data_IF_876341936689
#
_entry.id   IF_876341936689
#
_cell.length_a   1.000
_cell.length_b   1.000
_cell.length_c   1.000
_cell.angle_alpha   90.00
_cell.angle_beta   90.00
_cell.angle_gamma   90.00
#
_symmetry.space_group_name_H-M   'P 1'
#
loop_
_entity.id
_entity.type
_entity.pdbx_description
1 polymer ?
#
# COMPACT_ATOMS: atom_id res chain seq x y z
N UNK A 1 -29.64 22.21 -10.56
CA UNK A 1 -28.34 21.90 -10.49
C UNK A 1 -28.10 20.29 -9.62
N UNK A 2 -28.59 19.17 -10.84
CA UNK A 2 -27.77 18.25 -10.34
C UNK A 2 -26.13 17.99 -10.42
N UNK A 3 -25.61 17.79 -9.30
CA UNK A 3 -23.99 17.69 -9.41
C UNK A 3 -23.66 16.01 -9.52
N UNK A 4 -23.28 16.11 -10.97
CA UNK A 4 -22.66 14.40 -11.27
C UNK A 4 -21.82 14.51 -10.28
N UNK A 5 -22.29 13.31 -9.03
CA UNK A 5 -21.32 13.00 -8.42
C UNK A 5 -20.05 12.05 -9.16
N UNK A 6 -19.38 12.54 -9.18
CA UNK A 6 -17.64 12.24 -9.70
C UNK A 6 -16.85 11.61 -8.92
N UNK A 7 -17.43 10.13 -9.37
CA UNK A 7 -16.98 8.98 -8.47
C UNK A 7 -15.25 9.00 -8.82
N UNK A 8 -14.29 9.28 -8.22
CA UNK A 8 -13.06 8.71 -9.02
C UNK A 8 -13.19 7.62 -9.49
N UNK A 9 -12.76 7.56 -11.00
CA UNK A 9 -12.53 6.33 -11.62
C UNK A 9 -10.83 5.62 -10.94
N UNK A 10 -11.57 4.49 -10.63
CA UNK A 10 -10.69 3.51 -10.28
C UNK A 10 -9.34 3.35 -11.03
N UNK A 11 -8.29 3.27 -10.40
CA UNK A 11 -7.03 3.60 -11.24
C UNK A 11 -7.03 1.88 -12.09
N UNK A 12 -6.40 1.41 -13.08
CA UNK A 12 -6.43 0.27 -14.49
C UNK A 12 -4.97 -0.58 -13.71
N UNK A 13 -4.02 -0.17 -12.92
CA UNK A 13 -3.10 -0.95 -12.27
C UNK A 13 -3.25 -0.06 -10.72
N UNK A 14 -3.58 -1.62 -9.77
CA UNK A 14 -3.17 -0.83 -8.56
C UNK A 14 -1.92 -1.65 -8.01
N UNK A 15 -1.11 -1.09 -6.56
CA UNK A 15 0.22 -1.89 -6.46
C UNK A 15 -0.93 -3.02 -4.73
N UNK A 16 -1.16 -4.10 -4.73
CA UNK A 16 -1.71 -4.50 -3.44
C UNK A 16 -0.59 -5.26 -3.02
N UNK A 17 -0.08 -4.68 -1.67
CA UNK A 17 1.26 -4.86 -0.65
C UNK A 17 0.74 -6.13 0.19
N UNK A 18 0.70 -7.60 0.51
CA UNK A 18 0.82 -8.46 1.01
C UNK A 18 1.87 -8.19 1.99
N UNK A 19 1.27 -8.81 4.05
CA UNK A 19 1.97 -8.78 4.85
C UNK A 19 2.50 -10.29 4.87
N UNK A 20 3.39 -10.66 5.06
CA UNK A 20 4.02 -12.31 5.12
C UNK A 20 3.47 -12.84 7.02
N UNK A 21 3.17 -11.61 7.58
CA UNK A 21 2.55 -11.93 9.31
C UNK A 21 2.06 -13.43 9.56
N UNK A 22 2.34 -14.19 9.25
CA UNK A 22 1.20 -15.80 10.27
C UNK A 22 0.67 -16.09 8.88
N UNK A 23 1.32 -15.89 7.52
CA UNK A 23 0.73 -16.86 6.18
C UNK A 23 2.12 -17.14 5.20
N UNK A 24 1.87 -18.44 4.85
CA UNK A 24 2.56 -18.71 4.01
C UNK A 24 3.00 -17.67 2.87
N UNK A 25 4.26 -17.54 2.34
CA UNK A 25 4.40 -16.55 1.24
C UNK A 25 4.21 -17.44 -0.20
N UNK A 26 3.80 -17.04 -1.12
CA UNK A 26 4.18 -17.48 -2.46
C UNK A 26 3.67 -16.53 -3.38
N UNK A 27 4.37 -15.24 -3.23
CA UNK A 27 4.17 -14.19 -4.10
C UNK A 27 6.06 -13.46 -3.58
N UNK A 28 6.59 -13.20 -4.55
CA UNK A 28 7.59 -11.84 -4.62
C UNK A 28 7.45 -10.50 -4.08
N UNK A 29 8.51 -10.09 -3.71
CA UNK A 29 8.75 -8.51 -3.91
C UNK A 29 7.69 -7.95 -2.58
N UNK A 30 7.14 -7.04 -2.41
CA UNK A 30 6.15 -6.09 -1.55
C UNK A 30 4.93 -7.12 -1.72
N UNK A 31 4.17 -7.54 -2.82
CA UNK A 31 2.84 -7.78 -3.31
C UNK A 31 2.50 -8.39 -4.75
N UNK A 32 1.65 -7.45 -4.96
CA UNK A 32 1.20 -8.53 -6.53
C UNK A 32 0.40 -6.79 -7.04
N UNK A 33 0.91 -6.72 -8.23
CA UNK A 33 0.06 -5.57 -9.30
C UNK A 33 -1.69 -6.22 -9.56
N UNK A 34 -2.56 -5.54 -9.11
CA UNK A 34 -3.76 -5.60 -9.28
C UNK A 34 -4.31 -5.28 -10.55
N UNK A 35 -4.76 -6.06 -11.48
CA UNK A 35 -4.84 -5.43 -12.98
C UNK A 35 -5.71 -5.44 -13.21
N UNK A 36 -6.85 -4.23 -13.55
CA UNK A 36 -8.59 -4.07 -14.20
C UNK A 36 -9.04 -5.06 -15.74
N UNK A 37 -9.49 -5.92 -15.87
CA UNK A 37 -10.03 -6.42 -17.10
C UNK A 37 -10.01 -5.03 -18.04
N UNK A 38 -9.11 -6.00 -18.96
CA UNK A 38 -8.96 -4.99 -20.01
C UNK A 38 -7.38 -4.20 -19.81
N UNK A 39 -6.90 -3.97 -18.80
CA UNK A 39 -5.65 -3.12 -18.81
C UNK A 39 -4.13 -3.94 -18.65
N UNK A 40 -3.35 -3.51 -18.75
CA UNK A 40 -1.74 -4.11 -19.18
C UNK A 40 -1.03 -3.91 -18.43
N UNK A 41 0.53 -4.67 -18.48
CA UNK A 41 1.53 -4.38 -17.62
C UNK A 41 2.74 -4.34 -18.89
N UNK A 42 3.84 -3.65 -18.63
CA UNK A 42 4.87 -3.69 -19.42
C UNK A 42 6.13 -3.90 -18.60
N UNK A 43 6.52 -5.06 -18.88
CA UNK A 43 7.97 -5.17 -17.87
C UNK A 43 9.07 -4.71 -19.09
N UNK A 44 9.98 -4.82 -18.55
CA UNK A 44 11.48 -3.78 -18.90
C UNK A 44 12.81 -5.22 -18.34
N UNK A 45 13.08 -5.64 -19.30
CA UNK A 45 13.88 -6.66 -19.61
C UNK A 45 15.83 -5.98 -20.04
N UNK A 46 16.48 -5.78 -19.07
CA UNK A 46 17.63 -5.01 -18.99
C UNK A 46 18.67 -5.98 -18.90
N UNK A 47 18.55 -6.83 -17.86
CA UNK A 47 19.68 -7.79 -17.29
C UNK A 47 19.43 -9.14 -17.59
N UNK A 48 20.06 -9.48 -19.15
CA UNK A 48 19.65 -10.71 -19.23
C UNK A 48 21.35 -10.92 -19.70
N UNK A 49 21.75 -12.45 -19.19
CA UNK A 49 23.21 -12.68 -18.70
C UNK A 49 23.45 -13.37 -20.11
N UNK A 50 22.76 -14.03 -20.85
CA UNK A 50 23.73 -15.21 -22.33
C UNK A 50 22.55 -14.95 -23.39
N UNK A 51 23.32 -14.63 -24.33
CA UNK A 51 22.48 -14.70 -25.80
C UNK A 51 21.29 -16.44 -26.02
N UNK A 52 20.46 -16.26 -25.83
CA UNK A 52 19.85 -17.32 -26.13
C UNK A 52 17.60 -17.12 -25.83
N UNK A 53 17.48 -18.50 -26.38
CA UNK A 53 16.03 -18.81 -26.06
C UNK A 53 15.51 -18.62 -23.95
N UNK A 54 14.45 -18.33 -23.87
CA UNK A 54 14.33 -18.00 -22.54
C UNK A 54 12.69 -18.30 -22.72
N UNK A 55 11.97 -18.86 -22.00
CA UNK A 55 10.78 -19.42 -21.34
C UNK A 55 10.56 -18.05 -20.93
N UNK A 56 9.45 -17.55 -20.90
CA UNK A 56 8.52 -16.50 -20.08
C UNK A 56 7.30 -17.56 -18.92
N UNK A 57 7.67 -17.01 -17.92
CA UNK A 57 6.58 -17.63 -16.98
C UNK A 57 6.50 -16.30 -16.06
N UNK A 58 4.49 -16.26 -16.14
CA UNK A 58 3.93 -15.46 -15.56
C UNK A 58 3.42 -15.86 -14.16
N UNK A 59 3.94 -15.64 -13.57
CA UNK A 59 2.89 -15.64 -11.73
C UNK A 59 1.53 -15.34 -11.60
N UNK A 60 0.67 -15.32 -10.92
CA UNK A 60 -0.19 -14.89 -10.71
C UNK A 60 -1.41 -15.21 -10.03
N UNK A 61 -2.22 -14.70 -9.17
CA UNK A 61 -3.25 -15.26 -8.22
C UNK A 61 -4.50 -14.52 -8.72
N UNK A 62 -5.51 -15.31 -9.18
CA UNK A 62 -6.91 -15.02 -9.84
C UNK A 62 -7.93 -14.00 -8.45
N UNK A 63 -8.49 -14.02 -8.22
CA UNK A 63 -9.59 -13.23 -7.78
C UNK A 63 -11.22 -13.36 -7.31
N UNK A 64 -11.25 -14.42 -8.71
CA UNK A 64 -12.38 -15.31 -8.80
C UNK A 64 -12.48 -16.42 -9.26
N UNK A 65 -13.30 -17.00 -9.29
CA UNK A 65 -13.05 -18.34 -10.39
C UNK A 65 -13.15 -18.20 -11.59
N UNK A 66 -13.08 -17.68 -12.26
CA UNK A 66 -13.44 -17.14 -14.04
C UNK A 66 -12.00 -17.16 -14.31
N UNK A 67 -11.47 -17.96 -15.48
CA UNK A 67 -10.57 -17.91 -16.34
C UNK A 67 -9.96 -16.77 -17.16
N UNK A 68 -8.99 -16.36 -17.31
CA UNK A 68 -8.34 -15.10 -17.84
C UNK A 68 -7.57 -15.52 -19.43
N UNK A 69 -7.41 -14.06 -20.18
CA UNK A 69 -6.60 -14.52 -20.90
C UNK A 69 -5.48 -13.44 -21.19
N UNK A 70 -4.33 -13.83 -21.60
CA UNK A 70 -3.17 -12.56 -21.71
C UNK A 70 -2.98 -12.75 -23.70
N UNK A 71 -2.85 -11.37 -23.47
CA UNK A 71 -2.35 -11.06 -24.97
C UNK A 71 -0.56 -10.75 -24.70
N UNK A 72 0.39 -11.01 -25.65
CA UNK A 72 1.15 -11.09 -24.87
C UNK A 72 2.53 -10.77 -26.59
N UNK A 73 2.80 -9.43 -25.85
CA UNK A 73 4.01 -8.96 -27.28
C UNK A 73 5.35 -8.69 -26.85
N UNK A 74 6.61 -8.93 -27.12
CA UNK A 74 7.83 -8.52 -26.85
C UNK A 74 8.03 -8.32 -28.10
N UNK A 75 9.15 -6.80 -28.11
CA UNK A 75 9.63 -5.98 -28.20
C UNK A 75 10.84 -5.50 -28.35
N UNK A 76 11.82 -5.03 -28.90
CA UNK A 76 12.99 -4.32 -27.93
C UNK A 76 13.38 -2.86 -29.14
N UNK A 77 13.97 -2.02 -28.33
CA UNK A 77 14.46 -0.68 -28.79
C UNK A 77 14.99 -0.16 -29.49
N UNK A 78 16.28 -1.46 -29.48
CA UNK A 78 17.47 -1.76 -30.22
C UNK A 78 16.95 -2.98 -31.20
N UNK A 79 17.74 -2.82 -32.07
CA UNK A 79 17.81 -4.11 -33.16
C UNK A 79 18.94 -5.07 -32.37
N UNK A 80 18.81 -6.16 -32.08
CA UNK A 80 19.68 -7.59 -31.75
C UNK A 80 21.00 -7.55 -32.61
N UNK A 81 21.92 -7.69 -31.82
CA UNK A 81 23.22 -7.62 -32.82
C UNK A 81 23.77 -8.82 -32.89
N UNK A 82 24.18 -9.80 -31.89
CA UNK A 82 24.02 -11.04 -31.67
C UNK A 82 23.68 -11.84 -32.84
N UNK A 83 24.76 -12.69 -33.16
CA UNK A 83 24.44 -13.54 -34.70
C UNK A 83 23.75 -14.79 -34.17
N UNK A 84 22.83 -15.26 -32.48
CA UNK A 84 22.28 -15.88 -32.09
C UNK A 84 20.82 -15.06 -32.48
N UNK A 85 20.71 -13.63 -31.96
CA UNK A 85 19.53 -13.05 -32.06
C UNK A 85 18.90 -12.05 -32.99
N UNK A 86 19.82 -12.21 -34.48
CA UNK A 86 19.47 -11.01 -35.25
C UNK A 86 19.27 -11.33 -36.33
N UNK A 87 18.19 -12.30 -36.74
CA UNK A 87 17.11 -12.97 -37.64
C UNK A 87 15.60 -12.95 -36.98
N UNK A 88 15.56 -12.47 -35.75
CA UNK A 88 13.97 -12.87 -35.37
C UNK A 88 13.58 -11.57 -34.91
N UNK A 89 13.12 -10.65 -35.98
CA UNK A 89 12.06 -10.09 -35.47
C UNK A 89 10.96 -9.89 -36.94
N UNK A 90 10.22 -11.09 -37.02
CA UNK A 90 9.15 -10.72 -38.10
C UNK A 90 7.87 -10.39 -36.94
N UNK A 91 7.94 -9.01 -36.86
CA UNK A 91 6.32 -8.78 -36.49
C UNK A 91 6.02 -8.69 -35.23
N UNK A 92 6.11 -7.70 -34.08
CA UNK A 92 5.14 -7.67 -32.83
C UNK A 92 4.27 -8.93 -33.11
N UNK A 93 4.65 -9.74 -32.79
CA UNK A 93 3.60 -10.82 -32.67
C UNK A 93 2.80 -11.24 -32.13
N UNK A 94 1.63 -10.22 -31.67
CA UNK A 94 0.59 -10.74 -30.10
C UNK A 94 0.17 -12.65 -30.71
N UNK A 95 0.27 -12.79 -29.10
CA UNK A 95 0.25 -14.24 -29.44
C UNK A 95 -1.16 -14.08 -27.79
N UNK A 96 -1.60 -15.24 -27.68
CA UNK A 96 -2.50 -15.46 -26.73
C UNK A 96 -2.55 -16.42 -25.67
N UNK A 97 -2.67 -16.35 -24.60
CA UNK A 97 -2.72 -17.49 -23.56
C UNK A 97 -3.89 -17.72 -22.73
N UNK A 98 -4.45 -18.78 -22.59
CA UNK A 98 -5.67 -18.83 -21.27
C UNK A 98 -4.44 -18.70 -19.89
N UNK A 99 -4.93 -18.09 -19.20
CA UNK A 99 -4.78 -18.10 -17.69
C UNK A 99 -6.15 -19.00 -16.48
N UNK A 100 -5.95 -19.95 -16.34
CA UNK A 100 -6.79 -21.11 -15.67
C UNK A 100 -6.77 -20.30 -14.12
N UNK A 101 -8.53 -19.97 -13.65
CA UNK A 101 -8.78 -19.97 -12.41
C UNK A 101 -7.63 -20.71 -11.09
N UNK A 102 -7.45 -21.83 -11.98
CA UNK A 102 -7.08 -23.17 -10.34
C UNK A 102 -5.24 -23.32 -10.71
N UNK A 103 -4.71 -22.28 -11.71
CA UNK A 103 -3.42 -22.35 -11.64
C UNK A 103 -2.87 -21.03 -10.81
N UNK A 104 -1.68 -20.87 -10.37
CA UNK A 104 -0.58 -19.73 -9.95
C UNK A 104 0.72 -19.16 -10.82
N UNK A 105 0.88 -20.15 -11.96
CA UNK A 105 1.66 -19.48 -13.09
C UNK A 105 1.15 -20.31 -14.05
N UNK A 106 1.98 -19.30 -15.46
CA UNK A 106 1.76 -19.99 -16.36
C UNK A 106 2.60 -19.72 -17.37
N UNK A 107 3.37 -21.14 -17.68
CA UNK A 107 4.44 -21.40 -18.76
C UNK A 107 4.13 -20.67 -19.81
N UNK A 108 4.70 -19.68 -21.00
CA UNK A 108 4.20 -19.14 -21.90
C UNK A 108 4.16 -20.32 -23.16
N UNK A 109 3.35 -20.69 -24.44
CA UNK A 109 3.65 -21.51 -25.19
C UNK A 109 5.30 -20.46 -26.58
N UNK A 110 5.28 -19.59 -26.18
CA UNK A 110 6.47 -19.44 -27.00
C UNK A 110 7.34 -18.65 -26.16
N UNK A 111 8.56 -19.17 -26.57
CA UNK A 111 10.24 -18.56 -26.12
C UNK A 111 10.55 -17.53 -27.17
N UNK A 112 11.37 -17.29 -26.26
CA UNK A 112 12.22 -15.78 -27.40
C UNK A 112 13.44 -15.32 -26.85
N UNK A 113 14.45 -15.07 -27.92
CA UNK A 113 15.61 -14.66 -27.60
C UNK A 113 16.09 -13.62 -27.23
N UNK A 114 16.60 -13.25 -25.93
CA UNK A 114 16.98 -12.72 -25.53
C UNK A 114 18.56 -12.68 -25.41
N UNK A 115 19.01 -10.92 -25.66
CA UNK A 115 20.55 -10.71 -25.60
C UNK A 115 21.15 -9.86 -24.38
N UNK A 116 22.50 -10.00 -24.10
CA UNK A 116 22.77 -9.06 -23.44
C UNK A 116 23.00 -7.99 -23.91
N UNK A 117 22.59 -6.38 -23.08
CA UNK A 117 22.93 -4.94 -23.56
C UNK A 117 21.90 -4.58 -24.70
N UNK A 118 20.83 -5.30 -24.79
CA UNK A 118 19.65 -4.59 -25.72
C UNK A 118 18.38 -4.94 -24.43
N UNK A 119 17.83 -3.80 -24.93
CA UNK A 119 17.14 -3.41 -23.48
C UNK A 119 15.06 -3.53 -24.57
N UNK A 120 14.58 -4.99 -23.95
CA UNK A 120 13.44 -5.41 -24.45
C UNK A 120 12.11 -4.95 -23.50
N UNK A 121 11.19 -5.25 -23.83
CA UNK A 121 9.83 -4.63 -23.80
C UNK A 121 9.09 -5.94 -23.70
N UNK A 122 8.35 -6.40 -22.66
CA UNK A 122 7.26 -7.36 -22.96
C UNK A 122 5.85 -6.80 -22.01
N UNK A 123 5.17 -6.56 -23.15
CA UNK A 123 3.90 -6.45 -22.83
C UNK A 123 2.93 -7.28 -22.94
N UNK A 124 2.04 -7.48 -21.93
CA UNK A 124 0.57 -7.98 -21.68
C UNK A 124 -0.08 -7.40 -21.59
N UNK A 125 -1.61 -7.72 -22.23
CA UNK A 125 -2.75 -7.37 -21.64
C UNK A 125 -3.64 -8.25 -21.28
N UNK A 126 -4.45 -8.35 -20.24
CA UNK A 126 -4.93 -9.09 -19.48
C UNK A 126 -6.45 -9.06 -19.58
N UNK A 127 -7.03 -9.80 -19.61
CA UNK A 127 -9.12 -9.82 -20.45
C UNK A 127 -9.19 -11.03 -19.59
N UNK A 128 -10.82 -10.72 -19.42
CA UNK A 128 -11.53 -11.95 -18.97
C UNK A 128 -11.53 -12.99 -20.29
N UNK A 129 -11.44 -14.67 -20.04
CA UNK A 129 -11.63 -15.52 -21.06
C UNK A 129 -13.10 -15.46 -21.53
N UNK A 130 -13.24 -15.50 -22.79
CA UNK A 130 -14.67 -15.77 -23.43
C UNK A 130 -15.84 -14.73 -23.18
N UNK A 131 -15.25 -13.78 -22.66
CA UNK A 131 -16.72 -12.43 -22.60
C UNK A 131 -16.16 -11.54 -23.43
N UNK A 132 -17.09 -10.91 -23.68
CA UNK A 132 -17.68 -10.08 -25.22
C UNK A 132 -17.69 -8.82 -24.29
N UNK A 133 -18.40 -7.84 -22.62
CA UNK A 133 -17.87 -7.16 -22.29
C UNK A 133 -17.16 -6.67 -20.81
N UNK A 134 -16.48 -6.19 -20.90
CA UNK A 134 -15.51 -5.61 -19.90
C UNK A 134 -16.12 -5.49 -18.20
N UNK A 135 -15.99 -6.06 -17.67
CA UNK A 135 -16.76 -5.98 -16.13
C UNK A 135 -15.80 -5.21 -15.07
N UNK A 136 -16.11 -3.96 -15.39
CA UNK A 136 -15.32 -3.20 -14.58
C UNK A 136 -14.67 -3.17 -13.27
N UNK A 137 -15.60 -4.22 -12.63
CA UNK A 137 -15.21 -4.65 -11.14
C UNK A 137 -14.08 -5.43 -10.93
N UNK A 138 -13.77 -6.44 -12.22
CA UNK A 138 -13.30 -7.69 -12.42
C UNK A 138 -11.52 -7.32 -12.66
N UNK A 139 -10.74 -8.04 -11.80
CA UNK A 139 -9.14 -8.07 -11.22
C UNK A 139 -8.78 -9.05 -11.23
N UNK A 140 -7.20 -9.12 -11.93
CA UNK A 140 -6.48 -10.67 -11.23
C UNK A 140 -5.28 -9.78 -10.70
N UNK A 141 -4.48 -10.68 -9.83
CA UNK A 141 -3.14 -10.42 -9.52
C UNK A 141 -2.07 -11.01 -10.04
N UNK A 142 -1.13 -10.05 -10.20
CA UNK A 142 -0.06 -10.77 -11.00
C UNK A 142 1.34 -10.44 -10.29
N UNK A 143 2.03 -11.00 -10.20
CA UNK A 143 2.90 -11.44 -9.13
C UNK A 143 4.36 -10.87 -9.89
N UNK A 144 4.68 -11.20 -10.58
CA UNK A 144 5.50 -11.78 -10.89
C UNK A 144 5.97 -12.26 -12.77
N UNK A 145 7.32 -11.39 -13.99
CA UNK A 145 7.41 -12.26 -15.13
C UNK A 145 9.02 -12.96 -14.62
N UNK A 146 9.13 -13.63 -14.99
CA UNK A 146 10.45 -14.94 -15.09
C UNK A 146 10.60 -15.30 -16.29
N UNK A 147 12.24 -14.58 -16.76
CA UNK A 147 12.57 -15.72 -17.76
C UNK A 147 13.17 -16.68 -17.31
N UNK A 148 13.15 -17.77 -17.70
CA UNK A 148 13.60 -18.79 -17.77
C UNK A 148 14.48 -19.34 -18.76
N UNK A 149 15.74 -19.27 -18.24
CA UNK A 149 16.90 -20.13 -19.55
C UNK A 149 16.30 -21.24 -19.97
N UNK A 150 16.80 -21.74 -21.35
CA UNK A 150 16.88 -22.81 -21.80
C UNK A 150 18.09 -23.86 -21.62
N UNK A 151 17.76 -24.21 -20.05
CA UNK A 151 19.56 -24.67 -19.87
C UNK A 151 20.07 -25.36 -20.99
N UNK A 152 19.53 -26.65 -21.64
CA UNK A 152 19.88 -28.02 -22.42
C UNK A 152 20.33 -27.57 -23.40
N UNK A 153 20.30 -26.30 -24.07
CA UNK A 153 21.23 -25.28 -24.99
C UNK A 153 22.27 -25.03 -24.90
N UNK A 154 22.55 -24.59 -23.21
CA UNK A 154 23.88 -24.42 -22.93
C UNK A 154 24.86 -25.42 -23.79
N UNK A 155 25.87 -24.84 -23.81
CA UNK A 155 27.23 -25.70 -24.54
C UNK A 155 28.00 -26.91 -23.19
N UNK A 156 27.65 -26.44 -22.25
CA UNK A 156 28.00 -27.91 -20.95
C UNK A 156 26.70 -28.95 -20.73
N UNK A 157 25.47 -28.46 -21.33
CA UNK A 157 24.71 -29.22 -21.42
C UNK A 157 23.87 -29.53 -22.79
N UNK A 158 24.71 -29.89 -23.59
CA UNK A 158 24.32 -29.88 -25.08
C UNK A 158 25.37 -30.88 -25.13
N UNK A 159 25.16 -31.81 -26.07
CA UNK A 159 25.96 -33.09 -26.79
C UNK A 159 26.35 -34.22 -25.82
N UNK A 160 27.03 -35.26 -26.46
CA UNK A 160 27.05 -36.31 -25.58
C UNK A 160 27.86 -36.64 -24.18
N UNK A 161 28.45 -35.79 -24.40
CA UNK A 161 29.64 -36.06 -22.97
C UNK A 161 28.57 -35.00 -21.47
N UNK A 162 27.68 -34.13 -22.03
CA UNK A 162 26.48 -34.09 -20.82
C UNK A 162 25.17 -35.00 -20.83
N UNK A 163 25.16 -35.84 -21.70
CA UNK A 163 23.95 -36.55 -21.74
C UNK A 163 23.41 -37.17 -20.18
N UNK A 164 24.88 -37.38 -19.36
CA UNK A 164 24.29 -37.79 -17.79
C UNK A 164 23.95 -36.16 -16.85
N UNK A 165 24.36 -35.44 -17.12
CA UNK A 165 23.97 -34.15 -16.42
C UNK A 165 22.57 -33.54 -16.59
N UNK A 166 22.19 -33.96 -18.13
CA UNK A 166 21.00 -33.77 -18.78
C UNK A 166 20.11 -34.82 -18.26
N UNK A 167 20.54 -36.00 -18.20
CA UNK A 167 19.51 -36.84 -17.51
C UNK A 167 19.28 -36.71 -16.08
N UNK A 168 20.01 -36.36 -15.24
CA UNK A 168 20.09 -35.74 -13.86
C UNK A 168 19.27 -34.69 -13.41
N UNK A 169 19.50 -33.76 -14.12
CA UNK A 169 18.68 -32.45 -14.05
C UNK A 169 16.78 -32.69 -14.77
N UNK A 170 16.91 -33.80 -15.37
CA UNK A 170 15.42 -33.98 -15.38
C UNK A 170 15.04 -34.62 -14.63
N UNK A 171 15.40 -35.73 -14.31
CA UNK A 171 15.29 -36.83 -13.77
C UNK A 171 14.78 -36.71 -12.52
N UNK A 172 15.38 -35.22 -11.76
CA UNK A 172 15.25 -34.50 -10.35
C UNK A 172 14.22 -33.53 -10.56
N UNK A 173 13.89 -32.88 -11.69
CA UNK A 173 13.32 -31.71 -12.23
C UNK A 173 13.79 -30.33 -11.50
N UNK A 174 15.31 -30.33 -11.54
CA UNK A 174 15.75 -29.08 -10.85
C UNK A 174 14.74 -27.83 -11.36
N UNK A 175 14.77 -27.68 -12.28
CA UNK A 175 13.98 -26.41 -12.99
C UNK A 175 12.78 -26.04 -12.71
N UNK A 176 11.77 -27.04 -12.26
CA UNK A 176 10.39 -27.28 -11.74
C UNK A 176 10.48 -26.12 -10.21
N UNK A 177 11.26 -26.25 -9.06
CA UNK A 177 11.09 -25.64 -8.24
C UNK A 177 11.05 -24.17 -8.49
N UNK A 178 11.72 -23.38 -9.73
CA UNK A 178 11.58 -22.20 -9.99
C UNK A 178 10.47 -21.67 -10.25
N UNK A 179 9.33 -22.38 -10.90
CA UNK A 179 7.75 -22.16 -11.49
C UNK A 179 7.13 -21.40 -10.00
N UNK A 180 7.83 -21.80 -8.65
CA UNK A 180 6.97 -21.09 -7.53
C UNK A 180 7.84 -20.10 -6.78
N UNK A 181 7.22 -19.37 -6.41
CA UNK A 181 7.48 -18.38 -5.00
C UNK A 181 7.46 -18.25 -3.55
N UNK A 182 8.04 -18.09 -3.23
CA UNK A 182 10.02 -18.34 -3.31
C UNK A 182 9.70 -20.11 -3.60
N UNK A 183 10.92 -19.87 -4.13
CA UNK A 183 11.50 -21.72 -4.90
C UNK A 183 11.90 -22.49 -3.63
N UNK A 184 11.79 -23.90 -3.31
CA UNK A 184 12.06 -24.86 -2.53
C UNK A 184 13.40 -24.79 -2.28
N UNK A 185 13.53 -25.31 -0.95
CA UNK A 185 15.48 -25.72 -0.96
C UNK A 185 15.17 -26.64 -1.94
N UNK A 186 16.18 -26.51 -2.44
CA UNK A 186 16.76 -27.95 -3.66
C UNK A 186 17.50 -28.72 -3.32
N UNK A 187 17.64 -30.03 -3.51
CA UNK A 187 18.13 -31.23 -2.93
C UNK A 187 19.92 -31.22 -3.75
N UNK A 188 20.59 -31.34 -2.73
CA UNK A 188 22.16 -31.89 -3.10
C UNK A 188 22.42 -32.20 -4.91
N UNK A 189 21.88 -32.15 -5.29
CA UNK A 189 22.48 -32.84 -6.51
C UNK A 189 21.98 -32.05 -7.67
N UNK A 190 21.06 -31.23 -6.72
CA UNK A 190 20.24 -30.22 -8.15
C UNK A 190 20.78 -28.96 -7.82
N UNK A 191 21.24 -28.68 -6.67
CA UNK A 191 22.38 -27.55 -6.08
C UNK A 191 23.52 -27.76 -7.10
N UNK A 192 24.30 -28.62 -7.12
CA UNK A 192 25.46 -28.99 -7.77
C UNK A 192 25.35 -28.78 -9.71
N UNK A 193 23.70 -28.88 -9.86
CA UNK A 193 23.59 -28.67 -11.36
C UNK A 193 23.50 -27.31 -11.79
N UNK A 194 22.23 -26.49 -10.81
CA UNK A 194 21.70 -25.23 -10.71
C UNK A 194 23.27 -24.46 -10.97
N UNK A 195 24.23 -24.39 -9.76
CA UNK A 195 25.31 -23.93 -9.93
C UNK A 195 26.36 -23.74 -11.12
N UNK A 196 26.36 -25.28 -11.52
CA UNK A 196 26.70 -25.05 -12.62
C UNK A 196 26.43 -24.84 -14.46
N UNK A 197 25.06 -24.86 -14.19
CA UNK A 197 24.01 -23.62 -15.15
C UNK A 197 24.61 -22.27 -14.68
N UNK A 198 24.46 -21.88 -13.53
CA UNK A 198 24.80 -20.31 -13.23
C UNK A 198 26.12 -19.92 -13.74
N UNK A 199 27.00 -20.81 -13.66
CA UNK A 199 28.64 -20.19 -14.24
C UNK A 199 28.66 -20.22 -15.52
N UNK A 200 27.46 -21.32 -16.24
CA UNK A 200 28.17 -21.22 -17.56
C UNK A 200 26.69 -19.49 -18.05
N UNK A 201 25.99 -19.10 -17.72
CA UNK A 201 25.37 -18.38 -17.98
C UNK A 201 26.32 -16.83 -17.73
N UNK A 202 26.90 -16.62 -16.54
CA UNK A 202 27.07 -15.25 -15.84
C UNK A 202 29.00 -15.75 -16.35
N UNK A 203 29.35 -16.63 -16.31
CA UNK A 203 30.74 -16.72 -16.69
C UNK A 203 31.53 -17.00 -15.41
N UNK A 204 30.72 -17.49 -14.65
CA UNK A 204 31.40 -17.84 -12.65
C UNK A 204 30.29 -16.92 -11.91
N UNK A 205 30.46 -17.36 -10.53
CA UNK A 205 29.50 -16.90 -9.78
C UNK A 205 29.36 -15.47 -9.65
N UNK A 206 28.25 -14.53 -9.89
CA UNK A 206 28.12 -13.43 -8.85
C UNK A 206 28.61 -12.70 -8.04
N UNK A 207 28.88 -11.39 -7.70
CA UNK A 207 29.12 -10.78 -6.35
C UNK A 207 27.82 -10.83 -5.55
N UNK A 208 28.22 -10.87 -4.07
CA UNK A 208 26.68 -10.75 -3.52
C UNK A 208 25.70 -9.32 -3.45
N UNK A 209 26.80 -8.55 -3.18
CA UNK A 209 26.34 -6.89 -3.36
C UNK A 209 25.20 -6.54 -2.48
N UNK A 210 25.68 -7.04 -1.22
CA UNK A 210 24.45 -6.89 0.09
C UNK A 210 24.92 -5.48 0.80
N UNK A 211 23.99 -4.81 0.46
CA UNK A 211 23.60 -3.05 1.20
C UNK A 211 24.15 -3.34 2.33
N UNK A 212 25.01 -2.51 2.65
CA UNK A 212 26.14 -2.45 4.13
C UNK A 212 24.61 -1.78 5.31
N UNK A 213 23.53 -1.08 4.87
CA UNK A 213 23.13 -0.30 5.90
C UNK A 213 22.02 -1.91 6.17
N UNK A 214 21.40 -2.35 5.18
CA UNK A 214 20.30 -2.93 5.44
C UNK A 214 20.73 -4.60 5.73
N UNK A 215 22.10 -4.79 5.23
CA UNK A 215 22.34 -6.28 5.33
C UNK A 215 23.22 -6.54 7.08
N UNK A 216 23.20 -7.82 7.61
CA UNK A 216 23.86 -7.97 8.65
C UNK A 216 25.65 -8.29 8.75
N UNK A 217 25.66 -8.77 7.31
CA UNK A 217 26.89 -9.27 6.59
C UNK A 217 27.26 -8.78 4.92
N UNK A 218 28.49 -8.24 4.48
CA UNK A 218 28.73 -8.87 3.35
C UNK A 218 28.86 -10.27 2.84
N UNK A 219 28.65 -11.04 2.90
CA UNK A 219 28.42 -12.54 3.07
C UNK A 219 26.54 -13.07 2.85
N UNK A 220 26.55 -13.69 1.53
CA UNK A 220 25.21 -13.80 1.32
C UNK A 220 25.03 -16.02 0.91
N UNK A 221 23.50 -16.13 1.17
CA UNK A 221 23.59 -17.74 0.47
C UNK A 221 24.25 -17.61 -0.62
N UNK A 222 24.78 -18.82 -1.19
CA UNK A 222 25.77 -19.37 -2.07
C UNK A 222 24.77 -19.77 -3.25
N UNK A 223 23.60 -20.29 -2.61
CA UNK A 223 22.84 -20.34 -3.74
C UNK A 223 21.37 -19.15 -3.60
N UNK A 224 21.17 -18.34 -4.80
CA UNK A 224 20.52 -17.54 -5.10
C UNK A 224 21.10 -16.31 -4.24
N UNK A 225 22.03 -15.86 -3.70
CA UNK A 225 22.65 -14.50 -3.60
C UNK A 225 21.31 -14.09 -2.35
N UNK A 226 21.26 -14.53 -1.31
CA UNK A 226 20.22 -13.92 -0.63
C UNK A 226 21.36 -13.47 0.47
N UNK A 227 21.33 -12.07 0.93
CA UNK A 227 21.84 -11.66 2.19
C UNK A 227 20.95 -11.64 3.34
N UNK A 228 21.74 -11.68 4.60
CA UNK A 228 21.00 -11.27 5.80
C UNK A 228 20.45 -10.52 6.08
N UNK A 229 19.29 -9.72 5.90
CA UNK A 229 18.45 -8.74 6.17
C UNK A 229 18.11 -8.04 7.36
N UNK A 230 18.44 -6.90 8.30
CA UNK A 230 18.23 -6.41 9.41
C UNK A 230 16.95 -6.21 9.40
N UNK A 231 16.42 -6.10 10.61
CA UNK A 231 14.41 -5.79 10.88
C UNK A 231 14.03 -5.16 9.98
N UNK A 232 12.99 -5.55 9.43
CA UNK A 232 11.92 -4.89 8.43
C UNK A 232 12.78 -4.80 7.02
N UNK A 233 13.70 -4.98 6.70
CA UNK A 233 14.42 -4.87 5.56
C UNK A 233 14.18 -6.22 4.21
N UNK A 234 13.93 -5.54 3.23
CA UNK A 234 13.38 -6.94 2.50
C UNK A 234 14.47 -7.15 1.11
N UNK A 235 14.50 -7.71 0.08
CA UNK A 235 15.09 -8.03 -1.37
C UNK A 235 16.75 -8.72 -1.34
N UNK A 236 16.68 -9.46 -2.07
CA UNK A 236 17.94 -9.93 -2.53
C UNK A 236 19.49 -9.57 -1.70
N UNK A 237 19.22 -8.02 -1.59
CA UNK A 237 20.65 -7.12 -1.36
C UNK A 237 20.45 -6.47 -0.18
N UNK A 238 19.22 -6.62 0.63
CA UNK A 238 18.96 -6.29 1.39
C UNK A 238 19.02 -4.32 1.59
N UNK A 239 18.25 -4.15 0.49
CA UNK A 239 18.44 -2.49 0.29
C UNK A 239 17.06 -1.70 -0.13
N UNK A 240 16.07 -2.20 0.47
CA UNK A 240 15.00 -1.51 1.04
C UNK A 240 13.71 -2.08 1.92
N UNK A 241 13.09 -1.05 2.46
CA UNK A 241 12.11 -1.40 3.77
C UNK A 241 11.23 -2.38 3.12
N UNK A 242 10.76 -3.64 4.37
CA UNK A 242 9.72 -4.78 3.83
C UNK A 242 8.62 -3.93 4.21
N UNK A 243 7.76 -4.23 3.38
CA UNK A 243 6.06 -3.65 3.17
C UNK A 243 5.55 -3.66 5.01
N UNK A 244 4.72 -2.00 5.13
CA UNK A 244 4.64 -1.92 6.13
C UNK A 244 5.27 -1.33 7.69
N UNK A 245 7.16 -0.90 7.26
CA UNK A 245 7.62 -0.39 7.65
C UNK A 245 8.17 1.17 6.69
N UNK A 246 9.41 1.80 7.50
CA UNK A 246 10.03 2.88 7.04
C UNK A 246 11.25 3.36 7.50
N UNK A 247 11.54 4.00 6.93
CA UNK A 247 12.90 5.05 7.53
C UNK A 247 14.40 3.59 7.43
N UNK A 248 14.30 3.35 6.40
CA UNK A 248 15.68 2.31 5.83
C UNK A 248 17.09 3.47 6.74
N UNK A 249 18.15 2.69 7.11
CA UNK A 249 19.33 2.57 7.74
C UNK A 249 20.13 1.64 8.43
N UNK A 250 21.17 2.25 9.35
CA UNK A 250 21.98 1.13 10.02
C UNK A 250 21.61 0.40 10.76
N UNK A 251 20.17 0.60 11.46
CA UNK A 251 19.13 -0.38 12.39
C UNK A 251 18.44 -1.04 11.80
N UNK A 252 18.12 -1.14 9.84
CA UNK A 252 16.97 -1.84 9.31
C UNK A 252 15.86 -0.64 9.45
N UNK A 253 14.58 -1.04 9.00
CA UNK A 253 13.65 -0.14 9.27
C UNK A 253 12.56 0.15 10.68
N UNK A 254 12.22 0.65 10.38
CA UNK A 254 11.18 0.41 11.69
C UNK A 254 9.11 0.54 11.20
N UNK A 255 8.38 0.12 11.86
CA UNK A 255 7.44 -0.18 11.68
C UNK A 255 6.42 0.77 11.23
N UNK A 256 5.24 0.94 10.45
CA UNK A 256 4.74 1.65 10.61
C UNK A 256 3.70 2.14 11.54
N UNK A 257 3.12 1.04 12.11
CA UNK A 257 2.10 1.17 12.96
C UNK A 257 0.86 1.80 13.02
N UNK A 258 0.16 2.07 11.42
CA UNK A 258 -0.76 2.40 11.18
C UNK A 258 -1.92 2.60 11.86
N UNK A 259 -2.81 3.09 12.41
CA UNK A 259 -4.29 2.27 13.07
C UNK A 259 -5.16 1.88 12.42
N UNK A 260 -5.62 0.97 12.36
CA UNK A 260 -6.54 -0.07 12.00
C UNK A 260 -7.52 0.67 11.60
N UNK A 261 -8.11 1.74 12.89
CA UNK A 261 -9.60 2.19 12.66
C UNK A 261 -9.41 3.48 12.22
N UNK A 262 -7.81 4.17 12.20
CA UNK A 262 -8.23 5.48 11.87
C UNK A 262 -7.27 6.02 10.68
N UNK A 263 -6.68 4.98 9.81
CA UNK A 263 -6.11 4.82 8.67
C UNK A 263 -6.56 3.87 7.67
N UNK A 264 -6.40 3.97 6.42
CA UNK A 264 -7.12 3.93 5.15
C UNK A 264 -6.38 2.37 4.47
N UNK A 265 -5.33 1.91 5.22
CA UNK A 265 -4.08 1.16 4.90
C UNK A 265 -3.29 1.07 6.06
N UNK A 266 -2.84 -0.20 6.42
CA UNK A 266 -1.59 -0.27 7.30
C UNK A 266 -0.27 -0.02 6.96
N UNK A 267 -0.02 0.69 5.30
CA UNK A 267 1.11 0.96 4.91
C UNK A 267 1.01 2.57 4.91
N UNK A 268 2.32 2.94 4.92
CA UNK A 268 3.20 4.41 5.43
C UNK A 268 3.93 5.05 4.46
N UNK A 269 4.32 6.05 3.71
CA UNK A 269 5.31 6.27 3.05
C UNK A 269 6.45 6.03 3.81
N UNK A 270 7.40 5.66 2.99
CA UNK A 270 8.75 4.55 3.21
C UNK A 270 9.91 5.45 3.87
N UNK A 271 9.46 6.83 3.99
CA UNK A 271 10.82 7.63 4.43
C UNK A 271 10.27 7.79 5.72
N UNK A 272 8.89 9.03 5.74
CA UNK A 272 8.35 9.44 6.99
C UNK A 272 7.45 8.66 7.64
N UNK A 273 7.35 7.96 6.79
CA UNK A 273 6.22 6.84 8.37
C UNK A 273 4.72 7.44 8.36
N UNK A 274 4.47 8.48 7.05
CA UNK A 274 3.18 8.75 7.50
C UNK A 274 2.15 7.92 6.40
N UNK A 275 1.04 7.77 7.20
CA UNK A 275 -0.27 6.78 7.26
C UNK A 275 -1.29 7.84 6.24
N UNK A 276 -1.40 6.99 5.35
CA UNK A 276 -2.90 7.46 4.84
C UNK A 276 -3.80 7.41 5.84
N UNK A 277 -4.12 8.63 6.60
CA UNK A 277 -5.93 8.79 7.80
C UNK A 277 -7.10 8.78 7.25
N UNK A 278 -8.10 8.23 7.57
CA UNK A 278 -9.20 8.21 7.85
C UNK A 278 -9.86 9.83 7.77
N UNK A 279 -10.81 10.77 6.89
CA UNK A 279 -11.34 12.10 7.24
C UNK A 279 -11.48 12.11 8.42
N UNK A 280 -10.74 13.11 8.86
CA UNK A 280 -10.91 13.45 10.40
C UNK A 280 -10.24 12.79 11.42
N UNK A 281 -9.15 12.39 11.20
CA UNK A 281 -8.22 11.63 12.10
C UNK A 281 -6.75 11.90 11.06
N UNK A 282 -5.72 12.07 12.22
CA UNK A 282 -4.77 12.69 12.60
C UNK A 282 -3.56 12.54 12.88
N UNK A 283 -2.21 12.42 12.84
CA UNK A 283 -0.66 12.11 13.33
C UNK A 283 -0.15 11.30 12.34
N UNK A 284 0.87 10.45 12.72
CA UNK A 284 1.94 9.58 12.03
C UNK A 284 1.09 8.37 11.67
N UNK A 285 0.61 8.07 12.23
CA UNK A 285 -0.03 6.58 12.80
C UNK A 285 -1.29 6.45 12.55
N UNK A 286 -2.30 7.63 12.65
CA UNK A 286 -3.58 8.40 12.40
C UNK A 286 -4.59 7.62 13.72
N UNK A 287 -4.24 7.96 14.54
CA UNK A 287 -4.35 7.49 16.06
C UNK A 287 -4.93 8.25 16.96
N UNK A 288 -4.80 9.51 16.60
CA UNK A 288 -5.98 10.47 16.79
C UNK A 288 -6.95 11.37 16.32
N UNK A 289 -7.89 12.24 17.06
CA UNK A 289 -8.68 12.92 15.69
C UNK A 289 -7.87 14.80 15.38
N UNK A 290 -7.82 14.90 14.73
CA UNK A 290 -7.56 16.19 14.17
C UNK A 290 -8.21 17.33 15.00
N UNK A 291 -7.09 18.63 15.47
CA UNK A 291 -7.74 19.72 16.37
C UNK A 291 -9.26 20.46 16.04
N UNK A 292 -10.38 20.20 16.71
CA UNK A 292 -11.58 20.50 16.46
C UNK A 292 -12.31 19.58 16.32
N UNK A 293 -12.09 18.24 16.44
CA UNK A 293 -12.51 16.99 16.36
C UNK A 293 -12.46 16.13 17.55
N UNK A 294 -13.32 15.20 18.17
CA UNK A 294 -12.96 14.22 18.94
C UNK A 294 -13.53 12.76 18.70
N UNK A 295 -13.81 11.80 19.31
CA UNK A 295 -14.11 10.80 19.81
C UNK A 295 -13.86 9.37 18.40
N UNK A 296 -12.24 9.05 18.64
CA UNK A 296 -11.58 8.41 17.89
C UNK A 296 -12.32 7.14 18.18
N UNK A 297 -12.49 6.35 17.25
CA UNK A 297 -12.20 6.26 15.69
C UNK A 297 -13.04 6.89 14.77
N UNK A 298 -14.49 7.28 15.24
CA UNK A 298 -15.26 8.00 14.55
C UNK A 298 -14.88 9.55 14.75
N UNK A 299 -14.08 10.07 14.34
CA UNK A 299 -13.72 11.27 14.68
C UNK A 299 -14.77 12.77 14.18
N UNK A 300 -16.00 12.98 15.06
CA UNK A 300 -17.01 14.22 14.92
C UNK A 300 -16.04 15.33 14.98
N UNK A 301 -16.47 16.81 13.85
CA UNK A 301 -16.23 17.53 15.07
C UNK A 301 -16.98 18.28 16.22
N UNK A 302 -16.23 18.99 16.78
CA UNK A 302 -16.63 19.64 17.89
C UNK A 302 -18.28 20.11 17.75
N UNK A 303 -19.06 20.41 18.43
CA UNK A 303 -20.23 21.11 18.50
C UNK A 303 -20.58 22.22 19.72
N UNK A 304 -19.36 23.06 19.41
CA UNK A 304 -19.43 24.36 20.80
C UNK A 304 -20.62 25.46 20.45
N UNK A 305 -21.45 25.23 19.58
CA UNK A 305 -22.06 26.13 18.90
C UNK A 305 -21.73 27.84 18.85
N UNK A 306 -20.60 27.70 17.82
CA UNK A 306 -19.79 28.84 17.64
C UNK A 306 -19.39 29.08 18.77
N UNK A 307 -19.23 29.06 20.04
CA UNK A 307 -18.35 29.53 21.06
C UNK A 307 -16.90 28.73 21.69
N UNK A 308 -16.79 28.21 20.80
CA UNK A 308 -15.33 27.31 20.47
C UNK A 308 -14.82 27.05 19.77
N UNK A 309 -13.82 26.56 18.96
CA UNK A 309 -12.98 25.60 17.93
C UNK A 309 -12.81 24.57 18.87
N UNK A 310 -12.20 24.43 19.77
CA UNK A 310 -11.42 23.01 20.53
C UNK A 310 -12.89 22.32 21.68
N UNK A 311 -12.67 21.47 21.92
CA UNK A 311 -12.93 20.55 22.85
C UNK A 311 -12.16 19.09 23.36
N UNK A 312 -12.82 18.91 24.10
CA UNK A 312 -11.92 17.63 24.91
C UNK A 312 -11.68 16.44 23.71
N UNK A 313 -10.71 15.89 23.33
CA UNK A 313 -10.81 14.83 22.21
C UNK A 313 -11.41 13.33 22.60
N UNK A 314 -11.64 13.60 23.70
CA UNK A 314 -12.18 12.06 24.49
C UNK A 314 -13.76 11.97 24.46
N UNK A 315 -13.89 13.48 25.32
CA UNK A 315 -15.70 13.29 25.92
C UNK A 315 -16.32 14.61 24.91
N UNK A 316 -15.37 15.23 23.94
CA UNK A 316 -16.06 16.41 23.43
C UNK A 316 -16.77 17.83 24.22
N UNK A 317 -16.32 17.75 25.24
CA UNK A 317 -16.82 19.08 26.09
C UNK A 317 -15.68 20.12 25.68
N UNK A 318 -16.45 21.36 25.33
CA UNK A 318 -16.01 22.25 24.85
C UNK A 318 -14.51 22.71 25.34
N UNK A 319 -13.94 23.28 25.16
CA UNK A 319 -12.78 23.93 26.00
C UNK A 319 -12.95 25.76 25.61
N UNK A 320 -12.16 26.21 26.98
CA UNK A 320 -12.45 27.92 26.90
C UNK A 320 -13.92 28.29 25.92
N UNK A 321 -15.24 28.16 26.45
CA UNK A 321 -15.65 28.89 25.97
C UNK A 321 -16.11 30.57 25.82
N UNK A 322 -16.72 30.94 24.26
CA UNK A 322 -16.15 32.59 24.87
C UNK A 322 -17.15 32.92 25.47
N UNK A 323 -17.32 34.56 24.51
CA UNK A 323 -18.82 35.09 24.82
C UNK A 323 -19.69 35.09 25.92
N UNK A 324 -19.11 35.38 27.05
CA UNK A 324 -19.50 34.03 28.45
C UNK A 324 -20.28 33.27 28.46
N UNK A 325 -20.07 32.40 27.47
CA UNK A 325 -21.11 31.03 27.43
C UNK A 325 -20.06 30.10 28.52
N UNK A 326 -21.08 28.79 28.69
CA UNK A 326 -20.42 27.98 29.46
C UNK A 326 -21.48 26.34 29.37
N UNK A 327 -21.30 25.66 30.05
CA UNK A 327 -21.62 24.37 29.86
C UNK A 327 -20.95 23.17 28.67
N UNK A 328 -21.63 21.91 28.45
CA UNK A 328 -20.50 21.21 27.75
C UNK A 328 -20.52 21.48 26.44
N UNK A 329 -21.32 22.22 25.59
CA UNK A 329 -21.20 22.41 24.24
C UNK A 329 -21.38 24.19 24.15
N UNK A 330 -20.80 24.98 25.01
CA UNK A 330 -20.75 26.38 25.24
C UNK A 330 -22.99 26.87 25.30
N UNK A 331 -23.67 26.05 25.51
CA UNK A 331 -25.19 26.07 25.42
C UNK A 331 -25.86 26.77 26.18
N UNK A 332 -25.13 27.38 27.09
CA UNK A 332 -25.66 28.33 28.54
C UNK A 332 -24.77 29.55 28.54
N UNK A 333 -25.35 30.75 29.40
CA UNK A 333 -24.43 31.58 29.96
C UNK A 333 -23.83 31.66 30.91
N UNK A 334 -22.69 31.76 31.30
CA UNK A 334 -22.01 31.95 32.83
C UNK A 334 -23.01 32.64 33.95
N UNK A 335 -22.77 32.21 34.96
CA UNK A 335 -23.34 33.10 36.17
C UNK A 335 -22.91 34.34 36.17
N UNK A 336 -24.34 35.02 36.19
CA UNK A 336 -24.50 35.89 36.25
C UNK A 336 -24.96 37.12 34.72
N UNK A 337 -25.01 36.62 33.66
CA UNK A 337 -25.22 36.48 32.50
C UNK A 337 -26.44 35.84 31.88
N UNK A 338 -27.19 36.50 31.41
CA UNK A 338 -28.43 35.48 30.60
C UNK A 338 -28.57 35.99 29.25
N UNK A 339 -29.06 35.35 28.44
CA UNK A 339 -29.47 35.33 26.98
C UNK A 339 -29.63 33.47 26.91
N UNK A 340 -29.89 33.43 25.37
CA UNK A 340 -29.69 32.23 24.47
C UNK A 340 -28.74 32.05 23.44
N UNK A 341 -27.35 31.64 24.09
CA UNK A 341 -26.38 31.34 23.04
C UNK A 341 -26.72 30.38 22.19
N UNK A 342 -27.22 29.68 21.56
CA UNK A 342 -27.69 28.35 20.41
C UNK A 342 -28.50 29.15 19.07
N UNK A 343 -29.01 30.50 19.30
CA UNK A 343 -29.79 30.67 18.79
C UNK A 343 -29.16 31.58 17.60
N UNK A 344 -28.56 30.90 16.62
CA UNK A 344 -27.48 31.52 15.79
C UNK A 344 -27.32 32.83 15.31
N UNK A 345 -28.65 33.80 15.52
CA UNK A 345 -28.74 35.15 15.07
C UNK A 345 -28.01 36.13 16.28
N UNK A 346 -27.02 35.78 17.09
CA UNK A 346 -26.36 36.70 18.06
C UNK A 346 -27.05 37.46 19.30
N UNK A 347 -27.89 36.65 19.73
CA UNK A 347 -28.17 36.69 21.26
C UNK A 347 -27.02 36.08 22.20
N UNK A 348 -26.07 37.18 22.07
CA UNK A 348 -24.92 36.86 23.09
C UNK A 348 -26.03 37.09 24.30
N UNK A 349 -24.68 36.08 25.48
CA UNK A 349 -24.81 36.32 26.98
C UNK A 349 -24.49 37.81 27.17
N UNK A 350 -25.48 38.27 27.34
CA UNK A 350 -25.44 39.82 28.46
C UNK A 350 -25.31 39.81 29.77
N UNK A 351 -24.80 40.88 30.80
CA UNK A 351 -24.59 40.76 32.28
C UNK A 351 -25.86 41.00 32.65
N UNK A 352 -25.91 40.30 33.50
CA UNK A 352 -27.63 40.61 34.43
C UNK A 352 -27.68 42.46 34.78
N UNK A 353 -28.94 42.79 34.34
CA UNK A 353 -29.49 43.69 34.58
C UNK A 353 -29.50 44.15 36.49
N UNK A 354 -29.32 43.61 36.95
CA UNK A 354 -29.22 43.35 38.15
C UNK A 354 -28.60 44.83 38.81
N UNK A 355 -28.93 45.73 40.12
CA UNK A 355 -28.16 46.56 40.50
C UNK A 355 -26.53 46.46 41.37
N UNK A 356 -26.11 46.71 40.26
CA UNK A 356 -24.91 47.21 40.21
C UNK A 356 -23.89 46.27 38.83
N UNK A 357 -22.20 45.58 39.36
CA UNK A 357 -21.95 45.38 38.15
C UNK A 357 -21.05 44.11 38.44
N UNK A 358 -21.09 42.79 37.58
CA UNK A 358 -20.67 41.74 38.44
C UNK A 358 -19.57 41.87 38.67
N UNK A 359 -18.84 41.09 39.85
CA UNK A 359 -17.82 41.42 40.74
C UNK A 359 -17.52 42.42 41.43
N UNK A 360 -18.16 43.61 41.93
CA UNK A 360 -18.59 44.36 42.40
C UNK A 360 -18.87 44.06 43.86
N UNK A 361 -18.88 44.97 44.90
CA UNK A 361 -19.72 44.26 45.75
C UNK A 361 -20.97 45.08 46.14
N UNK A 362 -21.45 45.58 45.51
CA UNK A 362 -22.96 45.75 45.43
C UNK A 362 -23.54 45.41 44.61
N UNK A 363 -23.33 44.24 43.98
CA UNK A 363 -24.01 42.99 43.07
C UNK A 363 -23.90 41.95 43.47
N UNK A 364 -25.64 41.58 43.86
CA UNK A 364 -25.99 40.52 45.08
C UNK A 364 -26.92 39.89 44.23
N UNK A 365 -26.57 40.07 42.61
CA UNK A 365 -27.53 39.02 41.98
C UNK A 365 -26.31 37.65 41.92
N UNK A 366 -26.85 36.42 42.18
CA UNK A 366 -26.30 35.01 42.00
C UNK A 366 -26.78 34.62 39.51
N UNK A 367 -27.99 35.33 39.63
CA UNK A 367 -28.14 34.54 37.74
C UNK A 367 -29.39 35.71 37.67
N UNK A 368 -30.12 35.67 36.46
CA UNK A 368 -30.93 36.47 35.96
C UNK A 368 -31.78 36.08 35.06
N UNK A 369 -32.92 35.48 34.64
CA UNK A 369 -34.05 35.12 33.64
C UNK A 369 -35.10 36.20 32.91
N UNK A 370 -35.23 35.91 31.96
CA UNK A 370 -36.05 36.13 31.41
C UNK A 370 -37.47 35.62 31.81
N UNK A 371 -38.90 36.66 31.84
CA UNK A 371 -39.86 35.87 32.60
C UNK A 371 -40.67 35.72 31.43
N UNK A 372 -41.61 34.34 31.46
CA UNK A 372 -41.86 33.76 30.08
C UNK A 372 -43.15 34.96 28.95
N UNK A 373 -43.93 35.47 30.77
CA UNK A 373 -45.55 36.04 29.79
C UNK A 373 -44.40 37.83 29.48
N UNK A 374 -43.69 38.50 30.39
CA UNK A 374 -43.30 39.77 30.32
C UNK A 374 -42.23 40.23 29.54
N UNK A 375 -41.04 38.87 29.28
CA UNK A 375 -40.28 39.25 28.62
C UNK A 375 -38.98 39.69 29.81
N UNK A 376 -39.53 40.60 30.71
CA UNK A 376 -38.86 40.82 31.93
C UNK A 376 -37.69 40.15 32.65
N UNK A 377 -36.45 40.77 32.38
CA UNK A 377 -35.21 39.63 33.31
C UNK A 377 -35.32 40.42 34.98
N UNK A 378 -36.04 38.74 35.02
CA UNK A 378 -35.80 39.11 37.03
C UNK A 378 -34.34 38.71 37.58
N UNK A 379 -33.99 39.05 38.31
CA UNK A 379 -32.58 38.98 38.79
C UNK A 379 -32.89 37.70 40.13
N UNK A 380 -32.30 36.88 40.04
CA UNK A 380 -32.18 35.53 41.08
C UNK A 380 -31.12 36.32 42.37
N UNK A 381 -31.52 36.57 43.50
CA UNK A 381 -30.58 37.58 44.55
C UNK A 381 -29.83 36.29 45.30
N UNK A 382 -28.24 36.37 45.69
CA UNK A 382 -28.06 35.72 46.72
C UNK A 382 -29.03 35.47 47.68
N UNK A 383 -27.82 34.42 48.79
CA UNK A 383 -28.90 33.83 50.12
C UNK A 383 -28.59 35.28 50.84
N UNK A 384 -30.22 35.81 51.45
CA UNK A 384 -30.26 36.87 52.15
C UNK A 384 -30.17 38.32 51.26
N UNK A 385 -30.11 38.50 50.36
CA UNK A 385 -30.70 39.44 49.76
C UNK A 385 -31.87 39.53 48.79
N UNK A 386 -32.87 40.44 48.62
CA UNK A 386 -34.33 40.90 47.80
C UNK A 386 -33.93 42.12 47.09
N UNK A 387 -34.61 41.91 45.98
CA UNK A 387 -34.62 43.27 44.78
C UNK A 387 -36.09 43.27 44.30
N UNK A 388 -37.15 44.33 44.47
CA UNK A 388 -38.40 44.52 44.25
C UNK A 388 -37.97 44.91 42.12
#
# INVERSE_FOLDING_TARGET
RAEQCWCPAQPDVEEVVRDSTGRMVTWTGPGFARVRDGAGLTFHMDNVPYPMDYELLLRYEPESAEDWEVVVSVSSRALPTSPRCGNLLPSEQMYRESLPHSQRYLLLSRPFCFEPNTPYEVTMRLQRASVTQHHPSAFILIDSLVLLPRVLELPGFHGLDAAARREELERYRCLEAFRMAPPPNLAEACTRLVCSVSALLHGGALPCQCDPQGSRSSECQPQGGQCECKPHVLGRRCDHCAPGSYGFGPLGCSPCACSLEGSVSQLCDVMSGQCRCQPGAVGRQCDRCQPGHWGFPACRPCQCNGHAEQCDPQTGSCLRCRDHTAGRHCERCQDGYYGDPVLGSGQQCRPCPCPGYPGTRHYHGSACHADEDTHHIVCLCAPGYAGE
#
